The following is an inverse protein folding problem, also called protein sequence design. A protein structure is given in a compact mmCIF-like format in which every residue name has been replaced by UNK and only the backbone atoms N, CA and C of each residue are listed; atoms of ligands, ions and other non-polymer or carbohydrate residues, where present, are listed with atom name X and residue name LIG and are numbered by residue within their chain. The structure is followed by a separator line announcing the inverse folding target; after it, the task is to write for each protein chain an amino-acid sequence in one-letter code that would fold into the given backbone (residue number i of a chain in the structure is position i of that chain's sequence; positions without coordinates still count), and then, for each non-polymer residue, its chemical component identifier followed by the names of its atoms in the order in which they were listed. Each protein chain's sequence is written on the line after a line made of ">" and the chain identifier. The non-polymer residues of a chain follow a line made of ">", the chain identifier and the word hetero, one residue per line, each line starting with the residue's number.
data_IF_843228549604
#
_entry.id   IF_843228549604
#
_cell.length_a   1.000
_cell.length_b   1.000
_cell.length_c   1.000
_cell.angle_alpha   90.00
_cell.angle_beta   90.00
_cell.angle_gamma   90.00
#
_symmetry.space_group_name_H-M   'P 1'
#
loop_
_entity.id
_entity.type
_entity.pdbx_description
1 polymer ?
#
# COMPACT_ATOMS: atom_id res chain seq x y z
N UNK A 1 21.93 33.38 -22.36
CA UNK A 1 21.39 32.86 -20.55
C UNK A 1 20.12 32.71 -20.74
N UNK A 2 19.76 31.09 -20.15
CA UNK A 2 19.12 30.12 -19.39
C UNK A 2 18.75 28.95 -19.74
N UNK A 3 19.79 28.27 -18.74
CA UNK A 3 19.77 26.87 -18.37
C UNK A 3 18.74 25.97 -17.92
N UNK A 4 17.58 25.64 -19.33
CA UNK A 4 16.51 24.93 -18.47
C UNK A 4 17.28 23.53 -17.67
N UNK A 5 16.91 23.71 -16.11
CA UNK A 5 17.21 22.75 -15.20
C UNK A 5 16.46 21.58 -15.58
N UNK A 6 17.00 20.44 -16.40
CA UNK A 6 16.77 19.15 -16.14
C UNK A 6 16.46 18.87 -14.93
N UNK A 7 15.33 18.88 -14.30
CA UNK A 7 15.54 18.00 -13.08
C UNK A 7 14.83 16.54 -12.78
N UNK A 8 15.43 15.73 -13.26
CA UNK A 8 15.75 14.42 -13.60
C UNK A 8 14.82 13.76 -12.63
N UNK A 9 13.28 13.47 -13.11
CA UNK A 9 12.64 12.89 -12.58
C UNK A 9 12.88 11.14 -11.69
N UNK A 10 13.66 11.42 -10.34
CA UNK A 10 13.46 10.39 -9.59
C UNK A 10 11.78 9.38 -9.82
N UNK A 11 12.57 8.30 -10.09
CA UNK A 11 11.30 7.10 -10.56
C UNK A 11 10.11 7.15 -9.57
N UNK A 12 8.63 7.61 -9.91
CA UNK A 12 7.73 7.30 -9.39
C UNK A 12 7.46 6.02 -9.34
N UNK A 13 7.56 5.16 -8.21
CA UNK A 13 7.11 3.24 -8.31
C UNK A 13 5.40 3.74 -8.52
N UNK A 14 5.00 4.20 -9.61
CA UNK A 14 3.70 4.04 -9.88
C UNK A 14 3.84 2.59 -11.33
N UNK A 15 4.08 1.64 -10.15
CA UNK A 15 3.54 0.70 -11.24
C UNK A 15 3.69 -0.80 -10.46
N UNK A 16 2.71 -1.12 -9.82
CA UNK A 16 1.97 -2.31 -9.23
C UNK A 16 0.69 -2.89 -9.70
N UNK A 17 0.69 -2.56 -10.34
CA UNK A 17 -0.14 -3.64 -11.45
C UNK A 17 0.41 -4.25 -12.10
N UNK A 18 1.36 -5.33 -12.31
CA UNK A 18 1.60 -5.89 -13.18
C UNK A 18 0.84 -6.56 -14.49
N UNK A 19 0.62 -5.63 -14.73
CA UNK A 19 -0.71 -6.43 -15.90
C UNK A 19 0.52 -6.97 -17.02
N UNK A 20 0.48 -8.22 -17.47
CA UNK A 20 1.34 -9.17 -18.19
C UNK A 20 0.58 -9.08 -19.51
N UNK A 21 0.82 -8.35 -20.61
CA UNK A 21 0.30 -8.37 -21.98
C UNK A 21 0.43 -9.86 -22.57
N UNK A 22 -0.72 -10.13 -22.57
CA UNK A 22 -0.54 -11.82 -23.09
C UNK A 22 -0.42 -11.52 -24.52
N UNK A 23 0.92 -11.65 -24.91
CA UNK A 23 1.19 -11.56 -26.99
C UNK A 23 0.91 -12.27 -27.50
N UNK A 24 -0.20 -13.59 -27.48
CA UNK A 24 -1.00 -14.33 -28.43
C UNK A 24 -2.20 -14.09 -28.75
N UNK A 25 -2.09 -12.89 -29.45
CA UNK A 25 -3.34 -12.34 -30.76
C UNK A 25 -3.94 -11.14 -30.58
N UNK A 26 -2.98 -10.02 -31.21
CA UNK A 26 -3.70 -8.99 -31.73
C UNK A 26 -4.42 -8.08 -30.96
N UNK A 27 -5.01 -8.59 -29.32
CA UNK A 27 -6.26 -8.06 -28.64
C UNK A 27 -5.50 -6.53 -27.42
N UNK A 28 -6.15 -5.89 -27.49
CA UNK A 28 -5.79 -4.89 -26.17
C UNK A 28 -6.04 -5.46 -24.95
N UNK A 29 -5.55 -6.69 -23.86
CA UNK A 29 -6.28 -6.90 -23.58
C UNK A 29 -5.13 -7.36 -21.84
N UNK A 30 -5.16 -7.13 -21.14
CA UNK A 30 -4.07 -6.79 -20.41
C UNK A 30 -4.35 -7.51 -18.60
N UNK A 31 -3.86 -8.95 -18.23
CA UNK A 31 -4.01 -9.43 -16.64
C UNK A 31 -2.44 -9.10 -15.88
N UNK A 32 -3.76 -9.28 -14.52
CA UNK A 32 -2.16 -8.79 -13.40
C UNK A 32 -2.88 -9.01 -11.95
N UNK A 33 -1.95 -9.14 -11.20
CA UNK A 33 -1.98 -8.66 -10.17
C UNK A 33 -2.79 -7.09 -9.49
N UNK A 34 -3.65 -7.59 -8.33
CA UNK A 34 -4.73 -6.53 -7.99
C UNK A 34 -4.54 -6.32 -6.55
N UNK A 35 -4.23 -5.05 -5.94
CA UNK A 35 -4.59 -4.69 -5.13
C UNK A 35 -5.16 -3.21 -5.36
N UNK A 36 -6.27 -3.28 -4.11
CA UNK A 36 -7.54 -1.97 -4.25
C UNK A 36 -8.17 -1.97 -3.03
N UNK A 37 -8.52 -0.75 -3.26
CA UNK A 37 -9.64 -0.20 -1.89
C UNK A 37 -10.81 -0.22 -2.78
N UNK A 38 -11.95 -0.53 -2.21
CA UNK A 38 -13.48 -0.38 -2.44
C UNK A 38 -14.11 0.34 -1.92
N UNK A 39 -14.64 1.54 -3.07
CA UNK A 39 -15.20 2.61 -2.79
C UNK A 39 -16.35 3.13 -3.52
N UNK A 40 -17.13 3.65 -3.27
CA UNK A 40 -18.22 3.90 -3.99
C UNK A 40 -18.04 5.52 -4.69
N UNK A 41 -18.04 5.74 -6.06
CA UNK A 41 -17.79 6.45 -6.75
C UNK A 41 -18.94 7.81 -6.68
N UNK A 42 -18.85 9.01 -7.17
CA UNK A 42 -19.88 10.18 -6.81
C UNK A 42 -21.05 9.57 -7.34
N UNK A 43 -21.64 8.76 -8.27
CA UNK A 43 -22.62 8.18 -9.18
C UNK A 43 -23.01 6.55 -8.13
N UNK A 44 -22.40 6.59 -6.52
CA UNK A 44 -22.61 5.24 -5.99
C UNK A 44 -22.24 3.99 -6.30
N UNK A 45 -21.73 4.08 -7.86
CA UNK A 45 -21.15 2.96 -8.33
C UNK A 45 -20.12 2.43 -7.34
N UNK A 46 -19.79 0.89 -6.91
CA UNK A 46 -18.93 0.19 -6.46
C UNK A 46 -17.54 -0.02 -7.15
N UNK A 47 -16.43 0.67 -6.75
CA UNK A 47 -15.32 1.36 -8.10
C UNK A 47 -14.23 0.37 -7.00
N UNK A 48 -12.96 -0.22 -7.54
CA UNK A 48 -11.66 -0.65 -6.73
C UNK A 48 -10.69 0.33 -7.76
N UNK A 49 -10.23 0.96 -6.14
CA UNK A 49 -9.70 2.32 -6.78
C UNK A 49 -7.56 1.79 -6.33
N UNK A 50 -6.84 1.39 -7.42
CA UNK A 50 -5.81 1.37 -6.73
C UNK A 50 -4.74 2.54 -6.54
N UNK A 51 -3.43 2.13 -6.43
CA UNK A 51 -2.56 3.12 -5.68
C UNK A 51 -2.26 4.19 -7.28
N UNK A 52 -2.58 3.83 -8.72
CA UNK A 52 -2.51 5.06 -9.92
C UNK A 52 -3.59 4.34 -10.83
N UNK A 53 -4.00 5.50 -11.70
CA UNK A 53 -4.65 4.90 -12.64
C UNK A 53 -6.22 5.26 -12.49
N UNK A 54 -6.57 4.86 -13.05
CA UNK A 54 -8.22 4.40 -13.29
C UNK A 54 -8.76 3.59 -12.41
N UNK A 55 -9.81 3.70 -11.82
CA UNK A 55 -10.52 2.60 -11.27
C UNK A 55 -10.84 1.40 -11.85
N UNK A 56 -11.28 0.51 -11.34
CA UNK A 56 -12.09 -0.80 -11.98
C UNK A 56 -13.55 -1.12 -11.38
N UNK A 57 -14.02 -1.20 -12.09
CA UNK A 57 -15.68 -1.92 -11.91
C UNK A 57 -15.63 -3.34 -12.41
N UNK A 58 -16.12 -4.25 -10.95
CA UNK A 58 -15.55 -5.66 -11.59
C UNK A 58 -17.14 -6.22 -10.94
N UNK A 59 -18.14 -6.54 -11.54
CA UNK A 59 -19.26 -7.21 -11.06
C UNK A 59 -18.95 -8.14 -10.37
N UNK A 60 -18.53 -9.41 -10.42
CA UNK A 60 -18.07 -9.96 -9.16
C UNK A 60 -18.30 -9.55 -7.72
N UNK A 61 -17.18 -8.62 -7.34
CA UNK A 61 -17.16 -7.77 -6.30
C UNK A 61 -18.48 -7.26 -6.08
N UNK A 62 -18.65 -5.88 -7.26
CA UNK A 62 -20.09 -5.27 -6.95
C UNK A 62 -21.23 -6.55 -6.04
N UNK A 63 -21.59 -7.01 -6.76
CA UNK A 63 -22.80 -8.16 -6.46
C UNK A 63 -22.50 -9.18 -5.32
N UNK A 64 -21.06 -8.92 -4.71
CA UNK A 64 -20.83 -9.87 -3.36
C UNK A 64 -21.10 -9.13 -2.13
N UNK A 65 -22.13 -9.59 -1.23
CA UNK A 65 -22.28 -8.63 -0.13
C UNK A 65 -21.11 -8.58 1.12
N UNK A 66 -20.19 -9.82 1.11
CA UNK A 66 -19.06 -9.73 1.84
C UNK A 66 -18.33 -9.01 1.89
N UNK A 67 -18.25 -8.06 0.59
CA UNK A 67 -17.30 -6.55 0.69
C UNK A 67 -18.35 -5.33 0.73
N UNK A 68 -17.26 -4.52 1.23
CA UNK A 68 -17.88 -3.16 1.65
C UNK A 68 -16.82 -2.16 1.87
N UNK A 69 -17.89 -1.22 1.34
CA UNK A 69 -16.99 0.50 0.99
C UNK A 69 -15.58 0.62 1.88
N UNK A 70 -14.30 0.66 1.58
CA UNK A 70 -13.11 0.47 2.88
C UNK A 70 -12.30 -0.62 3.00
N UNK A 71 -13.11 -1.17 2.22
CA UNK A 71 -12.52 -2.53 2.28
C UNK A 71 -11.05 -2.57 1.40
N UNK A 72 -10.00 -2.72 1.91
CA UNK A 72 -8.85 -3.64 1.28
C UNK A 72 -9.04 -4.73 0.83
N UNK A 73 -8.97 -5.12 -0.59
CA UNK A 73 -8.67 -6.04 -1.02
C UNK A 73 -7.06 -6.41 -2.25
N UNK A 74 -6.98 -7.69 -2.18
CA UNK A 74 -6.38 -8.24 -3.46
C UNK A 74 -7.13 -9.70 -4.17
N UNK A 75 -6.22 -9.46 -5.30
CA UNK A 75 -6.77 -10.34 -6.58
C UNK A 75 -6.22 -10.30 -7.89
N UNK A 76 -6.72 -11.09 -8.54
CA UNK A 76 -6.06 -11.28 -10.01
C UNK A 76 -7.11 -10.73 -11.27
N UNK A 77 -6.74 -9.62 -11.80
CA UNK A 77 -7.92 -9.28 -12.77
C UNK A 77 -7.06 -9.12 -14.24
N UNK A 78 -8.33 -9.12 -15.50
CA UNK A 78 -8.14 -8.56 -16.42
C UNK A 78 -9.03 -7.82 -17.15
N UNK A 79 -8.69 -7.34 -18.05
CA UNK A 79 -9.27 -6.17 -19.13
C UNK A 79 -9.12 -6.24 -20.15
N UNK A 80 -10.14 -6.18 -20.91
CA UNK A 80 -10.26 -6.10 -22.33
C UNK A 80 -10.41 -4.39 -22.61
N UNK A 81 -9.46 -3.73 -23.33
CA UNK A 81 -9.82 -2.23 -23.42
C UNK A 81 -10.87 -1.71 -24.80
N UNK A 82 -10.48 -3.01 -25.32
CA UNK A 82 -11.83 -3.06 -26.94
C UNK A 82 -12.69 -3.10 -26.51
N UNK A 83 -13.31 -4.26 -25.41
CA UNK A 83 -14.51 -4.49 -25.46
C UNK A 83 -15.69 -2.87 -25.26
N UNK A 84 -16.83 -3.39 -26.21
CA UNK A 84 -18.04 -2.30 -25.62
C UNK A 84 -18.14 -1.58 -24.20
N UNK A 85 -18.11 -2.19 -23.14
CA UNK A 85 -18.36 -1.81 -22.01
C UNK A 85 -17.21 -0.71 -21.69
N UNK A 86 -15.74 -0.48 -22.18
CA UNK A 86 -14.43 -0.31 -22.08
C UNK A 86 -14.50 1.44 -22.85
N UNK A 87 -15.42 1.36 -24.01
CA UNK A 87 -15.19 2.33 -24.97
C UNK A 87 -15.44 3.57 -24.51
N UNK A 88 -16.51 3.65 -23.11
CA UNK A 88 -16.46 5.18 -22.88
C UNK A 88 -16.09 5.46 -21.04
N UNK A 89 -14.69 4.49 -21.09
CA UNK A 89 -13.78 4.42 -19.93
C UNK A 89 -13.76 5.84 -19.30
N UNK A 90 -12.83 6.78 -20.54
CA UNK A 90 -12.41 7.93 -19.99
C UNK A 90 -13.57 9.08 -19.40
N UNK A 91 -14.88 9.08 -20.20
CA UNK A 91 -15.83 9.74 -19.61
C UNK A 91 -16.73 8.78 -18.54
N UNK A 92 -16.53 7.46 -17.96
CA UNK A 92 -17.25 6.80 -16.91
C UNK A 92 -16.13 7.27 -16.24
N UNK A 93 -14.77 7.40 -16.06
CA UNK A 93 -14.04 7.35 -14.91
C UNK A 93 -13.56 6.28 -14.52
N UNK A 94 -13.80 5.01 -14.92
CA UNK A 94 -13.09 3.90 -14.75
C UNK A 94 -13.37 2.26 -16.09
N UNK A 95 -12.57 1.47 -15.56
CA UNK A 95 -12.52 0.49 -16.82
C UNK A 95 -13.67 -0.71 -15.85
N UNK A 96 -14.21 -1.68 -16.85
CA UNK A 96 -14.75 -2.74 -16.67
C UNK A 96 -14.14 -4.16 -16.74
N UNK A 97 -13.70 -4.44 -15.59
CA UNK A 97 -12.45 -5.58 -15.60
C UNK A 97 -13.16 -7.32 -14.96
N UNK A 98 -12.86 -7.89 -15.52
CA UNK A 98 -13.31 -9.44 -15.32
C UNK A 98 -12.13 -9.89 -13.78
N UNK A 99 -12.65 -10.96 -13.02
CA UNK A 99 -12.40 -11.42 -12.47
C UNK A 99 -12.22 -11.46 -10.84
N UNK A 100 -11.32 -12.18 -9.68
CA UNK A 100 -11.72 -12.27 -8.50
C UNK A 100 -11.20 -11.55 -7.68
N UNK A 101 -11.42 -11.18 -6.25
CA UNK A 101 -11.02 -10.12 -4.97
C UNK A 101 -11.27 -11.11 -3.67
N UNK A 102 -10.55 -10.88 -3.05
CA UNK A 102 -10.62 -11.15 -1.71
C UNK A 102 -10.05 -10.11 -0.70
N UNK A 103 -10.88 -10.01 0.83
CA UNK A 103 -10.70 -8.86 1.39
C UNK A 103 -9.03 -9.04 1.94
N UNK A 104 -8.15 -7.88 2.00
CA UNK A 104 -7.25 -8.15 2.68
C UNK A 104 -6.79 -8.04 4.82
N UNK A 105 -6.55 -8.60 5.13
CA UNK A 105 -6.56 -8.19 6.59
C UNK A 105 -6.39 -6.81 6.84
N UNK A 106 -7.18 -6.81 7.95
CA UNK A 106 -6.80 -5.05 8.82
C UNK A 106 -5.90 -5.60 9.72
N UNK A 107 -4.63 -4.41 9.70
CA UNK A 107 -3.85 -4.43 10.61
C UNK A 107 -4.56 -2.47 11.71
N UNK A 108 -3.34 -2.95 12.06
CA UNK A 108 -3.95 -1.24 13.24
C UNK A 108 -2.83 0.12 13.15
N UNK A 109 -3.24 1.08 12.89
CA UNK A 109 -2.29 2.35 13.00
C UNK A 109 -3.00 2.73 14.50
N UNK A 110 -1.89 3.59 14.82
CA UNK A 110 -1.68 4.38 15.34
C UNK A 110 -1.12 5.10 15.91
N UNK A 111 -1.07 6.68 16.37
CA UNK A 111 -0.01 7.84 17.00
C UNK A 111 0.55 7.21 17.93
N UNK A 112 1.85 7.00 18.03
CA UNK A 112 2.89 6.53 18.99
C UNK A 112 4.09 6.86 18.88
N UNK A 113 5.08 7.08 19.88
CA UNK A 113 6.39 7.07 19.74
C UNK A 113 7.00 5.38 19.65
N UNK A 114 8.33 5.73 19.21
CA UNK A 114 8.86 4.37 18.62
C UNK A 114 9.78 4.33 20.05
N UNK A 115 9.52 3.19 20.51
CA UNK A 115 9.90 2.24 21.52
C UNK A 115 11.12 1.27 20.84
N UNK A 116 12.00 1.02 21.22
CA UNK A 116 12.90 -0.38 21.28
C UNK A 116 12.53 -1.74 21.80
N UNK A 117 11.57 -1.69 22.95
CA UNK A 117 11.06 -2.56 23.42
C UNK A 117 10.74 -3.82 22.42
N UNK A 118 11.11 -4.66 22.50
CA UNK A 118 10.71 -6.02 21.95
C UNK A 118 8.92 -6.06 22.25
N UNK A 119 7.78 -6.40 21.13
CA UNK A 119 6.83 -7.04 21.40
C UNK A 119 7.19 -8.31 21.72
N UNK A 120 5.51 -8.93 22.71
CA UNK A 120 5.57 -10.37 22.83
C UNK A 120 5.27 -10.74 21.25
N UNK A 121 6.01 -12.37 21.36
CA UNK A 121 6.16 -12.67 19.88
C UNK A 121 6.48 -12.00 18.68
N UNK A 122 7.09 -10.57 18.80
CA UNK A 122 7.75 -9.59 17.95
C UNK A 122 8.62 -10.88 16.55
N UNK A 123 7.96 -10.68 15.61
CA UNK A 123 8.90 -11.37 14.55
C UNK A 123 9.59 -9.91 13.58
N UNK A 124 10.86 -10.75 13.17
CA UNK A 124 11.74 -10.12 12.58
C UNK A 124 11.46 -9.84 10.94
N UNK A 125 11.44 -9.05 10.21
CA UNK A 125 11.01 -9.02 8.65
C UNK A 125 12.47 -8.78 7.84
N UNK A 126 12.34 -8.75 6.67
CA UNK A 126 13.38 -9.04 5.87
C UNK A 126 13.14 -7.85 4.61
N UNK A 127 12.36 -6.91 4.56
CA UNK A 127 11.73 -6.01 4.18
C UNK A 127 10.27 -5.78 4.30
N UNK A 128 9.42 -5.12 3.72
CA UNK A 128 8.40 -4.17 3.39
C UNK A 128 8.00 -3.75 2.02
N UNK A 129 7.16 -4.09 1.29
CA UNK A 129 6.97 -3.75 0.20
C UNK A 129 5.30 -2.81 0.04
N UNK A 130 5.25 -1.85 0.18
CA UNK A 130 3.85 -1.45 0.57
C UNK A 130 3.36 0.12 -0.70
N UNK A 131 2.08 0.25 -0.52
CA UNK A 131 1.12 0.93 -1.71
C UNK A 131 0.33 2.12 -1.03
N UNK A 132 0.26 3.49 -0.97
CA UNK A 132 -0.87 4.42 -0.41
C UNK A 132 -1.72 4.49 -1.51
N UNK A 133 -2.95 3.89 -1.05
CA UNK A 133 -4.46 3.85 -1.61
C UNK A 133 -5.05 5.24 -1.54
N UNK A 134 -5.49 6.05 -2.66
CA UNK A 134 -6.39 7.47 -2.38
C UNK A 134 -7.96 6.88 -3.01
N UNK A 135 -8.49 6.74 -2.40
CA UNK A 135 -10.27 6.45 -2.95
C UNK A 135 -10.67 8.17 -2.82
N UNK A 136 -12.25 8.25 -3.22
CA UNK A 136 -13.18 8.96 -3.07
C UNK A 136 -12.91 9.55 -1.76
N UNK A 137 -13.27 8.37 -0.69
CA UNK A 137 -13.49 8.69 0.50
C UNK A 137 -12.56 7.96 1.95
N UNK A 138 -11.82 7.27 1.47
CA UNK A 138 -10.14 6.68 1.97
C UNK A 138 -9.36 6.89 1.75
N UNK A 139 -8.43 7.19 2.54
CA UNK A 139 -7.23 7.12 2.74
C UNK A 139 -6.93 5.64 2.92
N UNK A 140 -5.98 4.47 2.70
CA UNK A 140 -5.46 3.05 2.74
C UNK A 140 -3.83 2.92 2.68
N UNK A 141 -3.01 2.04 3.27
CA UNK A 141 -2.02 1.75 2.68
C UNK A 141 -2.28 0.07 2.89
N UNK A 142 -1.69 -0.51 2.02
CA UNK A 142 -1.69 -1.68 1.90
C UNK A 142 0.10 -2.16 1.92
N UNK A 143 0.12 -3.22 2.95
CA UNK A 143 1.71 -3.44 3.17
C UNK A 143 1.91 -4.97 3.10
N UNK A 144 2.98 -5.23 2.63
CA UNK A 144 3.49 -6.20 2.22
C UNK A 144 5.04 -7.02 3.04
N UNK A 145 4.69 -7.41 4.26
CA UNK A 145 5.75 -7.48 4.92
C UNK A 145 6.50 -8.88 4.70
N UNK A 146 7.78 -8.82 4.78
CA UNK A 146 8.39 -10.06 3.87
C UNK A 146 9.09 -10.81 4.88
N UNK A 147 8.94 -11.95 4.86
CA UNK A 147 9.89 -12.86 5.89
C UNK A 147 10.88 -14.05 5.69
N UNK A 148 12.00 -13.59 5.65
CA UNK A 148 12.95 -14.64 5.93
C UNK A 148 12.80 -16.41 5.76
N UNK A 149 11.62 -16.32 6.61
CA UNK A 149 11.12 -17.84 7.14
C UNK A 149 9.71 -17.65 8.41
N UNK A 150 8.65 -19.08 7.75
CA UNK A 150 7.89 -18.26 8.79
C UNK A 150 7.49 -20.05 8.48
N UNK A 151 6.28 -20.33 9.58
CA UNK A 151 5.52 -21.96 8.84
C UNK A 151 3.97 -21.76 8.57
N UNK A 152 3.96 -22.61 7.68
CA UNK A 152 2.67 -23.02 7.54
C UNK A 152 1.64 -22.65 7.93
N UNK A 153 0.53 -22.01 7.36
CA UNK A 153 -0.75 -21.44 8.79
C UNK A 153 -0.34 -20.57 9.85
N UNK A 154 0.81 -20.06 9.93
CA UNK A 154 1.33 -18.88 10.75
C UNK A 154 0.57 -17.70 10.81
N UNK A 155 -0.27 -17.09 12.19
CA UNK A 155 -0.85 -16.27 11.64
C UNK A 155 -0.26 -15.32 12.30
N UNK A 156 -0.29 -13.95 11.59
CA UNK A 156 0.00 -12.47 12.20
C UNK A 156 -0.59 -10.93 12.54
N UNK A 157 -0.23 -10.24 13.26
CA UNK A 157 -1.18 -8.86 13.21
C UNK A 157 0.04 -8.37 13.20
N UNK A 158 0.12 -6.64 12.79
CA UNK A 158 0.31 -5.63 12.14
C UNK A 158 -0.11 -4.23 13.16
N UNK A 159 1.36 -3.65 13.35
CA UNK A 159 0.97 -2.45 13.98
C UNK A 159 1.98 -1.41 13.30
N UNK A 160 1.04 -0.44 12.63
CA UNK A 160 1.80 0.25 11.80
C UNK A 160 1.90 1.53 13.06
N UNK A 161 2.59 2.36 12.80
CA UNK A 161 3.00 3.81 14.18
C UNK A 161 3.23 4.82 13.36
N UNK A 162 3.25 6.10 13.85
CA UNK A 162 3.59 7.37 13.44
C UNK A 162 3.99 8.09 14.68
N UNK A 163 5.10 8.55 14.97
CA UNK A 163 5.16 9.55 15.84
C UNK A 163 4.41 11.00 15.45
N UNK A 164 3.34 11.50 16.13
CA UNK A 164 2.88 12.54 15.85
C UNK A 164 3.58 13.88 15.66
N UNK A 165 4.90 14.15 16.61
CA UNK A 165 5.25 15.43 16.96
C UNK A 165 6.50 14.77 16.22
N UNK A 166 7.01 13.93 14.64
CA UNK A 166 8.27 13.96 14.61
C UNK A 166 8.01 14.97 13.63
N UNK A 167 9.21 15.70 12.94
CA UNK A 167 10.01 16.47 12.19
C UNK A 167 10.78 15.54 11.20
N UNK A 168 9.95 16.26 9.54
CA UNK A 168 10.58 15.03 9.17
C UNK A 168 12.23 15.12 8.38
N UNK A 169 12.45 14.40 8.05
CA UNK A 169 14.68 14.51 8.12
C UNK A 169 14.39 14.73 6.66
N UNK A 170 16.23 14.73 6.24
CA UNK A 170 16.72 14.25 5.04
C UNK A 170 16.97 12.72 4.83
N UNK A 171 17.16 12.41 3.76
CA UNK A 171 16.82 10.97 3.55
C UNK A 171 17.68 10.62 2.20
N UNK A 172 18.84 10.32 2.03
CA UNK A 172 19.34 10.12 0.46
C UNK A 172 18.93 11.14 -0.57
N UNK A 173 19.36 12.78 0.05
CA UNK A 173 19.02 13.87 -0.65
C UNK A 173 17.56 14.38 -0.75
N UNK A 174 16.42 13.12 -0.35
CA UNK A 174 15.80 13.47 -0.27
C UNK A 174 15.32 14.37 0.84
N UNK A 175 14.54 16.03 0.56
CA UNK A 175 13.76 16.25 1.73
C UNK A 175 12.94 16.45 2.22
N UNK A 176 12.24 16.02 3.61
CA UNK A 176 11.28 16.48 4.19
C UNK A 176 10.70 14.39 4.16
N UNK A 177 11.46 13.61 4.95
CA UNK A 177 10.78 12.75 4.53
C UNK A 177 10.53 12.01 5.68
N UNK A 178 9.22 11.78 6.18
CA UNK A 178 8.92 10.87 7.47
C UNK A 178 9.37 9.77 7.46
N UNK A 179 9.27 8.69 8.65
CA UNK A 179 9.44 7.77 9.32
C UNK A 179 8.53 6.75 9.94
N UNK A 180 7.25 5.42 9.17
CA UNK A 180 6.40 5.15 9.65
C UNK A 180 7.47 4.21 10.36
N UNK A 181 6.66 3.03 11.39
CA UNK A 181 7.49 1.88 11.75
C UNK A 181 5.90 0.69 11.75
N UNK A 182 6.21 -0.03 11.18
CA UNK A 182 5.64 -1.23 10.98
C UNK A 182 6.34 -2.38 12.10
N UNK A 183 5.34 -3.16 12.65
CA UNK A 183 5.88 -4.25 13.36
C UNK A 183 4.73 -5.62 13.57
N UNK A 184 5.32 -6.78 13.57
CA UNK A 184 4.48 -7.68 13.72
C UNK A 184 4.51 -8.60 14.99
N UNK A 185 3.82 -9.17 15.20
CA UNK A 185 3.15 -10.25 16.51
C UNK A 185 2.51 -11.41 15.82
N UNK A 186 3.37 -12.30 16.27
CA UNK A 186 3.15 -13.59 15.61
C UNK A 186 1.21 -13.68 16.92
N UNK A 187 0.29 -14.25 16.48
CA UNK A 187 -0.38 -15.21 16.98
C UNK A 187 -0.69 -16.16 17.21
N UNK A 188 -0.57 -16.91 15.87
CA UNK A 188 -0.45 -18.42 15.88
C UNK A 188 0.96 -18.86 15.49
N UNK A 189 1.61 -20.02 15.98
CA UNK A 189 2.57 -20.32 15.24
C UNK A 189 2.60 -21.34 14.07
N UNK A 190 1.27 -21.50 13.48
CA UNK A 190 1.03 -22.80 12.23
C UNK A 190 1.67 -24.00 12.53
N UNK A 191 2.37 -24.34 11.42
CA UNK A 191 2.65 -25.92 11.71
C UNK A 191 3.89 -26.06 10.32
N UNK A 192 4.50 -27.39 10.55
CA UNK A 192 5.32 -27.63 8.98
C UNK A 192 4.41 -27.80 7.94
N UNK A 193 5.22 -27.48 7.05
CA UNK A 193 6.46 -27.01 6.38
C UNK A 193 6.99 -25.89 6.62
N UNK A 194 7.75 -25.17 6.83
CA UNK A 194 8.36 -24.20 7.02
C UNK A 194 8.70 -23.61 5.30
N UNK A 195 8.29 -22.16 4.81
CA UNK A 195 7.81 -21.37 4.18
C UNK A 195 9.17 -20.56 4.29
N UNK A 196 9.93 -20.39 2.76
CA UNK A 196 11.18 -19.47 2.76
C UNK A 196 10.99 -18.13 2.08
N UNK A 197 11.39 -17.24 2.13
CA UNK A 197 11.34 -16.01 1.29
C UNK A 197 9.82 -15.24 0.59
N UNK A 198 8.47 -15.59 2.24
CA UNK A 198 7.33 -15.29 1.53
C UNK A 198 6.65 -13.96 2.16
N UNK A 199 5.81 -13.60 1.78
CA UNK A 199 5.24 -12.48 2.19
C UNK A 199 3.97 -12.62 2.54
N UNK A 200 3.82 -11.83 4.03
CA UNK A 200 1.95 -11.64 4.37
C UNK A 200 1.82 -10.42 3.67
N UNK A 201 0.18 -10.31 3.83
CA UNK A 201 -0.21 -8.80 3.53
C UNK A 201 -1.51 -8.44 4.10
N UNK A 202 -0.98 -6.58 4.69
CA UNK A 202 -2.40 -5.86 5.69
C UNK A 202 -2.43 -4.77 4.86
N UNK A 203 -3.55 -4.53 5.37
CA UNK A 203 -4.60 -3.25 4.92
C UNK A 203 -4.59 -2.26 6.03
N UNK A 204 -4.21 -1.00 5.96
CA UNK A 204 -3.81 0.07 7.41
C UNK A 204 -5.44 0.92 6.67
N UNK A 205 -6.04 1.69 7.84
CA UNK A 205 -6.70 2.78 8.12
C UNK A 205 -5.94 4.10 8.30
N UNK A 206 -5.68 5.06 7.51
CA UNK A 206 -4.77 6.05 7.06
C UNK A 206 -5.21 7.51 6.75
N UNK A 207 -6.38 7.77 7.23
CA UNK A 207 -6.92 8.91 7.25
C UNK A 207 -7.04 10.35 7.93
N UNK A 208 -6.55 9.47 9.51
CA UNK A 208 -6.09 10.95 10.10
C UNK A 208 -5.07 11.16 10.03
N UNK A 209 -4.20 10.07 9.52
CA UNK A 209 -2.64 10.67 9.13
C UNK A 209 -2.27 10.84 7.97
N UNK A 210 -2.89 10.88 6.71
CA UNK A 210 -3.47 11.74 5.50
C UNK A 210 -3.34 13.18 6.16
N UNK A 211 -4.64 13.10 6.50
CA UNK A 211 -5.25 14.70 6.89
C UNK A 211 -3.76 15.28 7.89
N UNK A 212 -3.40 14.80 8.74
CA UNK A 212 -2.43 15.54 9.77
C UNK A 212 -1.03 15.62 8.58
N UNK A 213 -0.71 14.61 7.78
CA UNK A 213 0.51 15.06 6.99
C UNK A 213 0.15 16.07 5.43
N UNK A 214 -0.97 15.89 5.40
CA UNK A 214 -1.57 17.14 3.72
C UNK A 214 -1.45 18.46 5.15
N UNK A 215 -1.53 18.61 6.02
CA UNK A 215 -1.96 19.87 6.89
C UNK A 215 -0.23 20.30 7.35
N UNK A 216 0.62 19.20 7.69
CA UNK A 216 2.12 19.82 7.41
C UNK A 216 2.45 20.38 6.51
N UNK A 217 2.93 19.25 5.35
CA UNK A 217 3.31 19.74 4.53
C UNK A 217 2.36 20.54 3.55
N UNK A 218 1.78 20.91 3.25
CA UNK A 218 0.82 22.21 2.81
C UNK A 218 1.36 23.47 3.43
N UNK A 219 1.45 23.58 4.38
CA UNK A 219 1.78 24.68 5.26
C UNK A 219 3.47 25.02 5.08
N UNK A 220 4.16 23.78 4.87
CA UNK A 220 5.40 24.00 4.38
C UNK A 220 5.63 23.95 2.52
N UNK A 221 4.33 24.64 1.96
CA UNK A 221 4.20 24.48 0.60
C UNK A 221 4.34 23.32 0.09
N UNK A 222 4.20 22.45 0.38
CA UNK A 222 4.68 21.14 -0.80
C UNK A 222 3.48 20.29 -0.89
N UNK A 223 3.56 19.57 -1.84
CA UNK A 223 2.12 19.24 -2.56
C UNK A 223 2.78 17.74 -2.43
N UNK A 224 3.73 17.13 -2.05
CA UNK A 224 3.39 15.72 -1.79
C UNK A 224 4.03 15.02 -0.10
N UNK A 225 3.85 14.31 -0.06
CA UNK A 225 4.30 13.54 1.47
C UNK A 225 5.18 12.29 0.84
N UNK A 226 6.76 12.70 1.31
CA UNK A 226 7.44 11.42 1.29
C UNK A 226 7.58 10.77 2.79
N UNK A 227 7.59 9.53 2.29
CA UNK A 227 7.59 8.59 3.45
C UNK A 227 9.04 7.01 3.39
N UNK A 228 9.21 6.82 3.84
CA UNK A 228 9.69 5.22 4.35
C UNK A 228 9.27 4.89 5.42
N UNK A 229 9.17 3.39 5.69
CA UNK A 229 8.63 2.29 6.58
C UNK A 229 9.91 1.50 7.18
N UNK A 230 10.06 2.01 8.28
CA UNK A 230 11.06 0.98 9.28
C UNK A 230 10.84 0.14 9.56
N UNK A 231 11.49 -1.24 10.03
CA UNK A 231 11.06 -2.24 10.42
C UNK A 231 12.25 -3.22 11.58
N UNK A 232 11.38 -4.36 12.25
CA UNK A 232 12.37 -4.56 13.29
C UNK A 232 13.18 -5.53 12.52
N UNK A 233 14.42 -6.09 12.37
CA UNK A 233 15.26 -6.91 11.39
C UNK A 233 16.24 -7.57 12.67
N UNK A 234 16.56 -7.07 13.80
CA UNK A 234 17.31 -7.71 14.82
C UNK A 234 16.89 -7.37 16.19
N UNK A 235 16.81 -8.14 16.86
CA UNK A 235 17.16 -8.14 18.32
C UNK A 235 18.69 -8.37 18.58
N UNK A 236 18.63 -7.79 20.25
CA UNK A 236 19.53 -7.98 21.31
C UNK A 236 19.59 -9.50 21.40
N UNK A 237 20.88 -9.94 22.03
CA UNK A 237 21.61 -11.39 22.01
C UNK A 237 20.12 -11.53 23.51
N UNK A 238 19.41 -11.21 24.24
CA UNK A 238 17.98 -11.99 24.96
C UNK A 238 16.37 -11.69 24.32
N UNK A 239 16.76 -10.97 23.14
CA UNK A 239 15.39 -10.67 22.10
C UNK A 239 14.35 -9.65 22.93
N UNK A 240 14.71 -8.52 24.21
CA UNK A 240 14.07 -8.08 24.94
C UNK A 240 13.83 -6.55 24.12
N UNK A 241 14.54 -6.13 22.98
CA UNK A 241 14.67 -5.46 22.18
C UNK A 241 15.37 -5.11 20.49
N UNK A 242 14.58 -4.25 19.81
CA UNK A 242 14.38 -4.41 18.49
C UNK A 242 16.14 -3.69 18.72
N UNK A 243 17.21 -3.81 18.56
CA UNK A 243 18.49 -3.19 18.23
C UNK A 243 18.90 -3.26 16.76
N UNK A 244 18.37 -3.90 15.40
CA UNK A 244 18.47 -3.22 13.87
C UNK A 244 17.49 -3.29 13.49
N UNK A 245 17.34 -1.94 12.99
CA UNK A 245 15.89 -1.45 12.08
C UNK A 245 16.23 -1.69 10.58
N UNK A 246 15.27 -1.99 9.96
CA UNK A 246 15.14 -2.29 8.52
C UNK A 246 14.89 -1.08 8.07
N UNK A 247 14.83 -0.61 6.40
CA UNK A 247 14.09 0.78 6.38
C UNK A 247 13.80 0.10 5.07
N UNK A 248 12.70 0.73 4.48
CA UNK A 248 11.92 0.63 2.88
C UNK A 248 12.32 1.72 2.14
N UNK A 249 12.83 1.75 0.94
CA UNK A 249 12.99 2.70 0.03
C UNK A 249 11.78 3.70 0.37
N UNK A 250 12.49 5.01 -0.29
CA UNK A 250 11.61 6.08 0.17
C UNK A 250 10.05 6.35 -1.05
N UNK A 251 8.97 5.95 -0.36
CA UNK A 251 7.92 6.19 -1.31
C UNK A 251 7.24 7.68 -1.16
N UNK A 252 6.39 8.14 -1.98
CA UNK A 252 5.60 8.81 -2.01
C UNK A 252 4.32 9.22 -2.08
N UNK A 253 3.41 9.94 -1.74
CA UNK A 253 2.05 10.50 -1.81
C UNK A 253 1.63 11.56 -2.24
N UNK A 254 0.47 12.16 -3.27
CA UNK A 254 0.27 13.32 -3.29
C UNK A 254 -0.75 13.74 -2.39
N UNK A 255 -0.47 15.13 -2.11
CA UNK A 255 -1.84 15.30 -1.16
C UNK A 255 -2.32 17.15 -2.11
N UNK A 256 -2.32 17.04 -3.52
CA UNK A 256 -2.61 18.05 -4.41
C UNK A 256 -4.27 17.46 -4.01
N UNK A 257 -5.55 18.38 -4.07
CA UNK A 257 -6.47 18.06 -4.14
C UNK A 257 -6.88 17.77 -5.82
N UNK A 258 -7.39 16.53 -6.33
CA UNK A 258 -7.70 16.37 -7.72
C UNK A 258 -8.37 17.44 -8.66
N UNK A 259 -7.66 18.66 -9.54
CA UNK A 259 -8.18 19.61 -9.86
C UNK A 259 -9.29 18.83 -11.18
#
# INVERSE_FOLDING_TARGET
>A
MKKLKVLGLAAIAAGMVTLTSCLDGGGNQESGQLFAVIDYSSTFKPLLYTPAGAPFYISSVASDPSFNAGDCVTGYITVDYDSPENANASTNGYYTASGQAATIKKGNFSFATLDSTALSDEQLLSGVANMFIKSVNYRKMIALPMFEKILTDQKNNYKLTFDYDQEPVTVNSMERVYTFCLRCQKLEDGKAPTLNNVSDISGFDLEQLYSTLKSKESAAGKKVVNYQIKYAKGFNSDSTKVTTWGATDIVQFSIADSE
#
